data_IF_747940736314
#
_entry.id   IF_747940736314
#
_cell.length_a   1.000
_cell.length_b   1.000
_cell.length_c   1.000
_cell.angle_alpha   90.00
_cell.angle_beta   90.00
_cell.angle_gamma   90.00
#
_symmetry.space_group_name_H-M   'P 1'
#
loop_
_entity.id
_entity.type
_entity.pdbx_description
1 polymer ?
#
# COMPACT_ATOMS: atom_id res chain seq x y z
N UNK A 1 -23.66 -2.10 6.19
CA UNK A 1 -23.80 -2.36 4.60
C UNK A 1 -22.29 -3.32 4.90
N UNK A 2 -21.71 -2.61 5.62
CA UNK A 2 -20.54 -4.53 5.65
C UNK A 2 -20.42 -5.40 6.27
N UNK A 3 -21.50 -5.13 7.73
CA UNK A 3 -22.15 -6.28 8.51
C UNK A 3 -23.17 -7.02 8.16
N UNK A 4 -23.68 -7.09 6.66
CA UNK A 4 -24.52 -7.23 6.07
C UNK A 4 -23.83 -8.56 5.16
N UNK A 5 -22.73 -8.22 4.41
CA UNK A 5 -22.15 -8.99 3.54
C UNK A 5 -20.96 -9.81 4.35
N UNK A 6 -20.74 -9.57 5.29
CA UNK A 6 -20.06 -10.40 5.99
C UNK A 6 -20.54 -11.71 6.45
N UNK A 7 -21.64 -11.20 7.18
CA UNK A 7 -22.99 -12.22 7.60
C UNK A 7 -22.91 -13.09 6.00
N UNK A 8 -23.53 -12.57 5.20
CA UNK A 8 -23.84 -13.63 3.54
C UNK A 8 -22.61 -14.29 3.66
N UNK A 9 -21.25 -14.19 3.69
CA UNK A 9 -20.08 -14.80 3.34
C UNK A 9 -19.71 -15.56 4.52
N UNK A 10 -20.08 -15.74 5.74
CA UNK A 10 -19.55 -16.58 6.96
C UNK A 10 -19.04 -15.79 7.85
N UNK A 11 -18.22 -14.64 7.32
CA UNK A 11 -17.11 -14.07 8.43
C UNK A 11 -17.44 -13.04 8.97
N UNK A 12 -16.83 -13.57 10.61
CA UNK A 12 -17.44 -13.04 11.53
C UNK A 12 -16.08 -12.00 12.15
N UNK A 13 -16.65 -10.84 12.61
CA UNK A 13 -15.44 -9.44 13.37
C UNK A 13 -14.93 -8.87 11.76
N UNK A 14 -15.76 -8.88 10.94
CA UNK A 14 -15.63 -7.96 10.04
C UNK A 14 -16.10 -6.50 10.29
N UNK A 15 -15.29 -5.72 10.40
CA UNK A 15 -15.19 -4.24 10.55
C UNK A 15 -14.60 -2.74 9.29
N UNK A 16 -15.23 -2.00 8.54
CA UNK A 16 -14.43 -0.97 8.04
C UNK A 16 -13.64 -0.72 8.38
N UNK A 17 -12.61 -0.84 9.75
CA UNK A 17 -10.78 -0.50 9.48
C UNK A 17 -10.42 -1.98 9.28
N UNK A 18 -11.02 -3.03 9.42
CA UNK A 18 -10.39 -4.37 8.92
C UNK A 18 -10.59 -4.87 7.76
N UNK A 19 -11.27 -4.01 6.70
CA UNK A 19 -11.10 -4.27 5.73
C UNK A 19 -10.22 -3.53 4.60
N UNK A 20 -10.21 -2.15 5.52
CA UNK A 20 -9.42 -1.26 4.73
C UNK A 20 -8.28 -1.52 5.12
N UNK A 21 -7.70 -2.25 5.89
CA UNK A 21 -6.52 -2.84 6.11
C UNK A 21 -6.12 -3.53 5.50
N UNK A 22 -6.81 -4.90 5.41
CA UNK A 22 -6.63 -6.38 4.75
C UNK A 22 -6.84 -5.27 3.21
N UNK A 23 -7.25 -4.55 2.37
CA UNK A 23 -7.20 -3.86 1.17
C UNK A 23 -5.76 -3.81 0.65
N UNK A 24 -5.26 -2.45 1.80
CA UNK A 24 -3.95 -1.93 1.78
C UNK A 24 -2.92 -2.71 2.06
N UNK A 25 -2.97 -4.13 3.21
CA UNK A 25 -1.77 -4.94 3.01
C UNK A 25 -1.78 -6.03 2.02
N UNK A 26 -3.17 -6.26 1.28
CA UNK A 26 -2.95 -7.37 0.04
C UNK A 26 -2.12 -5.94 -1.43
N UNK A 27 -2.75 -4.88 -1.35
CA UNK A 27 -2.09 -4.16 -2.56
C UNK A 27 -0.55 -3.84 -2.26
N UNK A 28 -0.26 -4.00 -0.86
CA UNK A 28 1.31 -3.64 -1.23
C UNK A 28 1.76 -5.10 -1.10
N UNK A 29 1.44 -6.17 -0.88
CA UNK A 29 1.72 -7.27 -0.71
C UNK A 29 2.36 -7.59 -2.37
N UNK A 30 0.88 -7.44 -3.34
CA UNK A 30 1.01 -7.28 -4.55
C UNK A 30 2.13 -6.25 -5.52
N UNK A 31 2.83 -5.59 -4.68
CA UNK A 31 3.76 -4.70 -5.33
C UNK A 31 3.12 -3.33 -5.52
N UNK A 32 1.84 -2.96 -5.36
CA UNK A 32 1.38 -1.74 -5.50
C UNK A 32 2.12 -0.84 -4.32
N UNK A 33 2.35 0.39 -5.47
CA UNK A 33 2.50 1.62 -5.13
C UNK A 33 1.97 2.33 -4.05
N UNK A 34 2.76 2.69 -2.90
CA UNK A 34 2.16 3.37 -1.72
C UNK A 34 1.42 4.38 -2.06
N UNK A 35 1.94 5.33 -2.86
CA UNK A 35 1.02 6.27 -3.35
C UNK A 35 0.12 6.01 -4.14
N UNK A 36 -0.14 5.07 -4.96
CA UNK A 36 -1.40 4.74 -5.74
C UNK A 36 -2.63 4.29 -4.12
N UNK A 37 -1.99 3.36 -3.71
CA UNK A 37 -2.74 3.12 -2.08
C UNK A 37 -3.24 4.03 -1.56
N UNK A 38 -2.14 5.04 -1.58
CA UNK A 38 -3.18 6.60 -0.41
C UNK A 38 -4.18 7.34 -1.22
N UNK A 39 -3.87 7.24 -2.80
CA UNK A 39 -5.17 7.61 -3.02
C UNK A 39 -6.24 7.18 -3.47
N UNK A 40 -6.25 5.85 -3.36
CA UNK A 40 -7.51 4.67 -3.40
C UNK A 40 -7.93 4.94 -2.18
N UNK A 41 -7.39 5.00 -1.07
CA UNK A 41 -7.95 5.13 0.34
C UNK A 41 -8.53 6.29 0.84
N UNK A 42 -8.23 7.36 -0.17
CA UNK A 42 -8.64 8.98 0.01
C UNK A 42 -8.30 9.09 1.59
N UNK A 43 -7.27 9.33 1.95
CA UNK A 43 -6.21 9.88 3.35
C UNK A 43 -6.13 10.94 3.27
N UNK A 44 -6.78 12.71 3.74
CA UNK A 44 -6.18 13.64 4.13
C UNK A 44 -5.41 13.66 4.81
N UNK A 45 -4.93 12.82 6.07
CA UNK A 45 -4.09 12.78 7.21
C UNK A 45 -3.49 11.37 7.24
N UNK A 46 -1.87 11.88 7.12
CA UNK A 46 -1.17 11.14 7.05
C UNK A 46 -0.21 10.41 8.20
N UNK A 47 -1.19 10.06 9.17
CA UNK A 47 -1.08 9.33 10.48
C UNK A 47 -0.80 7.96 10.58
N UNK A 48 -1.58 7.28 9.52
CA UNK A 48 -1.59 5.72 9.11
C UNK A 48 -0.53 5.65 8.23
N UNK A 49 0.50 6.05 7.73
CA UNK A 49 1.17 6.35 6.41
C UNK A 49 2.10 5.92 6.83
N UNK A 50 2.62 6.06 8.38
CA UNK A 50 3.79 5.51 8.75
C UNK A 50 4.27 4.41 8.56
N UNK A 51 3.45 3.13 8.79
CA UNK A 51 3.56 2.30 9.31
C UNK A 51 4.04 1.09 7.57
N UNK A 52 3.72 2.22 6.40
CA UNK A 52 3.55 1.28 5.44
C UNK A 52 5.70 1.87 4.53
N UNK A 53 6.01 3.00 5.13
CA UNK A 53 7.24 3.56 4.91
C UNK A 53 8.28 2.58 5.70
N UNK A 54 8.19 1.46 6.36
CA UNK A 54 9.22 0.19 6.79
C UNK A 54 9.07 -0.87 5.98
N UNK A 55 8.24 -0.79 4.52
CA UNK A 55 8.17 -1.83 4.17
C UNK A 55 8.09 -1.46 2.85
N UNK A 56 8.93 0.09 2.31
CA UNK A 56 9.08 0.43 1.16
C UNK A 56 10.46 0.42 0.86
N UNK A 57 11.16 0.29 1.70
CA UNK A 57 12.67 0.43 1.89
C UNK A 57 13.21 -0.01 0.47
N UNK A 58 13.11 -1.54 0.25
CA UNK A 58 13.59 -2.42 -0.94
C UNK A 58 13.09 -1.37 -2.43
N UNK A 59 11.28 -1.23 -2.52
CA UNK A 59 10.79 -0.86 -3.90
C UNK A 59 11.55 0.70 -3.59
N UNK A 60 11.91 1.24 -3.02
CA UNK A 60 12.33 2.77 -3.11
C UNK A 60 13.96 2.59 -3.54
N UNK A 61 14.55 1.75 -3.07
CA UNK A 61 16.23 1.50 -3.14
C UNK A 61 15.95 1.00 -4.92
N UNK A 62 15.05 0.23 -5.40
CA UNK A 62 14.72 -0.25 -7.05
C UNK A 62 14.37 0.93 -7.89
N UNK A 63 13.46 1.90 -7.71
CA UNK A 63 13.12 3.06 -8.00
C UNK A 63 14.24 3.81 -8.13
N UNK A 64 15.07 4.50 -7.32
CA UNK A 64 16.19 5.07 -7.07
C UNK A 64 17.32 4.38 -7.86
N UNK A 65 17.60 3.50 -7.51
CA UNK A 65 18.69 2.66 -8.58
C UNK A 65 18.75 2.67 -10.25
N UNK A 66 17.37 2.76 -10.67
CA UNK A 66 16.72 2.63 -12.06
C UNK A 66 16.95 4.11 -12.50
N UNK A 67 16.30 5.08 -11.91
CA UNK A 67 15.76 6.31 -12.33
C UNK A 67 17.19 7.28 -12.00
N UNK A 68 18.25 6.79 -11.00
CA UNK A 68 19.09 7.93 -10.65
C UNK A 68 20.24 8.26 -11.41
N UNK A 69 20.49 9.63 -11.61
CA UNK A 69 21.11 10.15 -12.85
C UNK A 69 22.30 9.78 -13.00
N UNK A 70 23.31 8.75 -11.79
CA UNK A 70 24.48 8.11 -12.10
C UNK A 70 24.70 6.76 -12.60
N UNK A 71 23.75 5.96 -12.85
CA UNK A 71 23.59 4.99 -13.37
C UNK A 71 23.66 5.06 -15.07
N UNK A 72 22.65 6.27 -15.48
CA UNK A 72 22.63 6.83 -16.69
C UNK A 72 24.10 7.28 -17.66
N UNK A 73 25.12 7.18 -16.71
CA UNK A 73 26.37 8.39 -17.16
C UNK A 73 27.55 7.08 -17.23
N UNK A 74 27.29 5.53 -17.06
CA UNK A 74 28.12 4.61 -17.43
C UNK A 74 28.49 3.86 -18.43
N UNK A 75 27.40 4.15 -19.41
CA UNK A 75 27.03 3.68 -20.44
C UNK A 75 27.71 4.77 -21.68
N UNK A 76 29.29 5.15 -21.74
CA UNK A 76 30.20 5.71 -22.26
C UNK A 76 31.05 4.75 -23.20
#
# INVERSE_FOLDING_TARGET
IVGKYARIAGIRGVHPHLLRHSFATHLVAGGADLRVIQELLGHSDIGTTQIYTHVDRSHLRKTIDRFHPREARGAA
#
